data_IF_023661404572
#
_entry.id   IF_023661404572
#
_cell.length_a   1.000
_cell.length_b   1.000
_cell.length_c   1.000
_cell.angle_alpha   90.00
_cell.angle_beta   90.00
_cell.angle_gamma   90.00
#
_symmetry.space_group_name_H-M   'P 1'
#
loop_
_entity.id
_entity.type
_entity.pdbx_description
1 polymer ?
#
# COMPACT_ATOMS: atom_id res chain seq x y z
N UNK A 1 -7.99 -4.80 -17.31
CA UNK A 1 -7.75 -4.76 -16.04
C UNK A 1 -6.58 -5.06 -15.24
N UNK A 2 -5.39 -4.53 -15.60
CA UNK A 2 -4.18 -4.67 -15.21
C UNK A 2 -3.70 -4.71 -13.35
N UNK A 3 -3.40 -5.98 -13.11
CA UNK A 3 -2.98 -6.22 -11.80
C UNK A 3 -1.74 -6.15 -11.68
N UNK A 4 -1.23 -5.43 -10.83
CA UNK A 4 0.28 -5.65 -10.66
C UNK A 4 0.74 -7.06 -10.05
N UNK A 5 1.83 -7.44 -10.34
CA UNK A 5 2.51 -8.50 -9.79
C UNK A 5 3.01 -8.11 -8.24
N UNK A 6 3.25 -9.66 -7.67
CA UNK A 6 3.86 -9.49 -6.47
C UNK A 6 4.90 -8.67 -6.43
N UNK A 7 5.97 -8.67 -6.90
CA UNK A 7 7.56 -7.96 -7.06
C UNK A 7 7.05 -6.40 -7.80
N UNK A 8 6.40 -5.73 -8.24
CA UNK A 8 5.74 -4.46 -8.64
C UNK A 8 5.20 -4.06 -7.26
N UNK A 9 4.43 -4.76 -6.48
CA UNK A 9 3.64 -4.34 -5.42
C UNK A 9 4.79 -4.02 -4.47
N UNK A 10 5.61 -4.94 -4.23
CA UNK A 10 6.49 -5.27 -3.13
C UNK A 10 7.96 -3.82 -3.11
N UNK A 11 7.84 -3.38 -4.60
CA UNK A 11 9.01 -2.52 -5.20
C UNK A 11 7.76 -0.99 -4.64
N UNK A 12 6.73 -1.13 -4.88
CA UNK A 12 5.56 0.36 -4.53
C UNK A 12 5.54 0.44 -2.81
N UNK A 13 5.60 -0.66 -2.01
CA UNK A 13 5.91 -0.51 -0.49
C UNK A 13 7.04 -0.37 -0.28
N UNK A 14 8.41 -0.95 -0.84
CA UNK A 14 9.27 -0.05 -0.33
C UNK A 14 9.65 1.39 -0.23
N UNK A 15 9.20 2.12 -1.73
CA UNK A 15 8.89 3.56 -1.95
C UNK A 15 7.89 4.05 -0.94
N UNK A 16 7.20 3.51 -0.97
CA UNK A 16 6.30 4.06 0.40
C UNK A 16 6.55 4.41 1.68
N UNK A 17 7.05 3.01 2.17
CA UNK A 17 7.88 2.84 3.38
C UNK A 17 9.29 4.23 3.65
N UNK A 18 10.18 4.37 2.78
CA UNK A 18 11.06 4.85 2.21
C UNK A 18 10.63 6.70 2.44
N UNK A 19 9.46 7.19 1.70
CA UNK A 19 8.25 8.35 1.92
C UNK A 19 8.21 8.76 3.19
N UNK A 20 7.81 7.25 4.06
CA UNK A 20 7.29 7.86 5.60
C UNK A 20 8.46 7.91 6.38
N UNK A 21 9.41 7.42 5.93
CA UNK A 21 10.60 8.26 6.46
C UNK A 21 11.01 9.00 6.52
N UNK A 22 11.09 9.70 5.23
CA UNK A 22 11.18 11.30 5.15
C UNK A 22 10.41 12.11 5.40
N UNK A 23 9.17 11.55 5.54
CA UNK A 23 7.92 12.40 6.45
C UNK A 23 8.27 12.56 7.68
N UNK A 24 8.56 11.67 8.21
CA UNK A 24 8.67 11.58 9.79
C UNK A 24 10.56 12.52 10.15
N UNK A 25 11.17 11.77 9.43
CA UNK A 25 12.50 12.88 9.82
C UNK A 25 12.16 14.29 9.54
N UNK A 26 11.44 14.73 8.24
CA UNK A 26 11.02 16.08 8.00
C UNK A 26 10.62 16.92 9.25
N UNK A 27 10.02 16.25 10.01
CA UNK A 27 8.37 16.34 11.15
C UNK A 27 9.64 17.06 12.38
N UNK A 28 10.63 15.53 12.58
CA UNK A 28 11.08 15.19 14.08
C UNK A 28 11.73 16.16 14.40
N UNK A 29 11.82 17.50 14.83
CA UNK A 29 12.19 18.97 14.68
C UNK A 29 11.40 19.71 16.07
N UNK A 30 12.23 20.67 16.55
CA UNK A 30 11.08 21.68 17.42
C UNK A 30 10.63 22.57 16.00
N UNK A 31 9.22 22.84 16.91
CA UNK A 31 8.08 23.29 15.67
C UNK A 31 7.14 22.23 14.92
N UNK A 32 7.15 20.83 15.58
CA UNK A 32 6.10 20.10 14.62
C UNK A 32 4.84 20.45 14.68
N UNK A 33 4.36 20.53 14.05
CA UNK A 33 2.84 21.03 13.61
C UNK A 33 2.24 19.71 12.89
N UNK A 34 1.35 18.96 14.16
CA UNK A 34 0.59 18.01 13.91
C UNK A 34 -1.12 17.91 12.44
N UNK A 35 -0.86 19.21 11.82
CA UNK A 35 -1.68 19.40 10.73
C UNK A 35 -0.29 19.02 9.55
N UNK A 36 0.68 19.51 9.30
CA UNK A 36 1.40 19.24 8.04
C UNK A 36 2.04 17.91 8.39
N UNK A 37 2.12 17.48 9.40
CA UNK A 37 2.78 16.31 9.54
C UNK A 37 1.68 15.12 8.92
N UNK A 38 0.14 14.88 9.46
CA UNK A 38 -1.03 14.51 8.97
C UNK A 38 -1.28 14.40 7.60
N UNK A 39 -0.92 15.82 6.92
CA UNK A 39 -1.01 15.60 5.76
C UNK A 39 0.11 15.21 4.97
N UNK A 40 1.30 15.25 5.12
CA UNK A 40 2.26 14.11 4.69
C UNK A 40 2.07 12.80 5.19
N UNK A 41 1.68 12.29 6.23
CA UNK A 41 1.48 10.96 6.58
C UNK A 41 0.80 10.55 5.99
N UNK A 42 -0.67 10.84 5.72
CA UNK A 42 -2.28 10.24 5.78
C UNK A 42 -2.17 9.54 4.48
N UNK A 43 -1.55 10.12 3.25
CA UNK A 43 -2.02 9.81 1.88
C UNK A 43 -0.84 8.30 1.52
N UNK A 44 0.45 8.50 2.70
CA UNK A 44 1.30 7.43 2.32
C UNK A 44 0.83 6.10 3.48
N UNK A 45 0.59 6.45 4.51
CA UNK A 45 -0.35 5.45 5.17
C UNK A 45 -1.42 4.80 4.62
N UNK A 46 -2.39 4.97 3.85
CA UNK A 46 -3.57 4.73 2.84
C UNK A 46 -3.10 4.07 1.81
N UNK A 47 -1.51 4.38 1.19
CA UNK A 47 -0.74 3.59 -0.16
C UNK A 47 -0.68 2.60 0.51
N UNK A 48 -0.04 2.47 1.77
CA UNK A 48 0.71 1.08 1.97
C UNK A 48 -0.14 -0.03 2.41
N UNK A 49 -1.27 0.59 2.76
CA UNK A 49 -2.45 -0.52 3.29
C UNK A 49 -3.33 -0.89 2.31
N UNK A 50 -3.36 0.11 1.26
CA UNK A 50 -3.88 -0.38 -0.27
C UNK A 50 -2.95 -1.36 -0.90
N UNK A 51 -1.83 -1.17 -0.69
CA UNK A 51 -0.65 -2.17 -1.69
C UNK A 51 -1.12 -3.52 -0.61
N UNK A 52 -0.60 -3.29 0.42
CA UNK A 52 -0.62 -4.70 1.19
C UNK A 52 -2.13 -4.96 1.35
N UNK A 53 -3.22 -4.84 0.90
CA UNK A 53 -4.63 -5.37 0.67
C UNK A 53 -4.24 -6.12 -0.97
N UNK A 54 -3.45 -5.59 -1.92
CA UNK A 54 -3.53 -5.81 -3.27
C UNK A 54 -2.55 -7.03 -3.23
N UNK A 55 -1.41 -7.31 -2.41
CA UNK A 55 -0.72 -8.05 -2.09
C UNK A 55 -1.04 -9.61 -1.21
N UNK A 56 -2.96 -9.30 -0.67
CA UNK A 56 -3.22 -10.37 -0.23
C UNK A 56 -3.85 -10.85 -0.86
N UNK A 57 -4.67 -9.94 -1.80
CA UNK A 57 -5.57 -10.33 -2.94
C UNK A 57 -4.69 -11.50 -4.21
N UNK A 58 -4.24 -12.35 -3.51
CA UNK A 58 -4.10 -13.48 -4.86
C UNK A 58 -5.19 -13.68 -5.51
N UNK A 59 -5.53 -13.65 -6.83
CA UNK A 59 -6.45 -13.85 -7.85
C UNK A 59 -6.76 -15.48 -7.29
N UNK A 60 -8.12 -15.35 -5.95
CA UNK A 60 -8.98 -16.73 -5.54
C UNK A 60 -9.20 -17.47 -6.73
N UNK A 61 -9.14 -18.79 -6.84
CA UNK A 61 -9.76 -19.51 -7.70
C UNK A 61 -11.20 -18.98 -8.04
N UNK A 62 -11.54 -18.30 -8.44
CA UNK A 62 -13.10 -17.97 -8.57
C UNK A 62 -13.67 -19.01 -9.98
N UNK A 63 -13.09 -19.95 -10.62
CA UNK A 63 -13.06 -20.47 -12.01
C UNK A 63 -12.71 -22.09 -12.04
N UNK A 64 -13.59 -22.62 -10.91
CA UNK A 64 -13.35 -24.32 -10.89
C UNK A 64 -14.46 -24.70 -10.22
N UNK A 65 -15.87 -24.13 -10.51
CA UNK A 65 -16.99 -24.44 -9.97
C UNK A 65 -17.98 -24.24 -11.05
N UNK A 66 -17.85 -24.74 -12.58
CA UNK A 66 -18.47 -24.54 -13.27
C UNK A 66 -18.31 -25.77 -14.05
N UNK A 67 -18.39 -27.05 -13.80
CA UNK A 67 -18.31 -28.16 -14.24
C UNK A 67 -19.85 -28.84 -14.34
N UNK A 68 -20.59 -28.61 -15.28
CA UNK A 68 -22.13 -29.13 -15.18
C UNK A 68 -22.07 -30.68 -14.82
N UNK A 69 -22.55 -31.49 -14.02
CA UNK A 69 -22.80 -32.69 -13.38
C UNK A 69 -23.94 -32.98 -14.13
N UNK A 70 -24.14 -33.36 -15.34
CA UNK A 70 -25.38 -33.99 -16.16
C UNK A 70 -26.05 -33.04 -16.56
#
# INVERSE_FOLDING_TARGET
>A
MIIPDAESIAQARSIVLAALSEAHAKHAGRGFDPYEFGADVSPLVNAYAALTILEKEEPSELAEESSPED
#
